data_IF_716501055984
#
_entry.id   IF_716501055984
#
_cell.length_a   1.000
_cell.length_b   1.000
_cell.length_c   1.000
_cell.angle_alpha   90.00
_cell.angle_beta   90.00
_cell.angle_gamma   90.00
#
_symmetry.space_group_name_H-M   'P 1'
#
loop_
_entity.id
_entity.type
_entity.pdbx_description
1 polymer ?
#
# COMPACT_ATOMS: atom_id res chain seq x y z
N UNK A 1 -12.56 -17.87 -30.70
CA UNK A 1 -12.25 -16.62 -30.07
C UNK A 1 -13.27 -15.62 -29.78
N UNK A 2 -11.97 -14.49 -29.33
CA UNK A 2 -12.97 -13.00 -29.32
C UNK A 2 -11.94 -12.27 -30.29
N UNK A 3 -12.02 -11.60 -31.30
CA UNK A 3 -11.45 -10.57 -31.74
C UNK A 3 -11.07 -9.67 -31.13
N UNK A 4 -10.10 -8.98 -30.60
CA UNK A 4 -9.19 -8.10 -29.27
C UNK A 4 -8.41 -7.20 -30.08
N UNK A 5 -8.88 -5.67 -29.95
CA UNK A 5 -7.95 -4.89 -30.24
C UNK A 5 -7.13 -3.89 -28.96
N UNK A 6 -6.50 -4.16 -27.95
CA UNK A 6 -5.46 -3.32 -27.44
C UNK A 6 -4.83 -1.83 -27.38
N UNK A 7 -5.59 -0.70 -26.72
CA UNK A 7 -5.00 0.07 -27.09
C UNK A 7 -4.59 1.15 -26.07
N UNK A 8 -3.37 1.51 -26.29
CA UNK A 8 -2.41 1.72 -24.87
C UNK A 8 -1.03 3.12 -25.61
N UNK A 9 -0.48 4.09 -24.65
CA UNK A 9 0.72 4.77 -24.88
C UNK A 9 1.51 4.04 -25.17
N UNK A 10 1.69 2.99 -26.05
CA UNK A 10 2.83 1.65 -25.84
C UNK A 10 4.07 2.60 -25.98
N UNK A 11 4.46 3.31 -26.95
CA UNK A 11 5.49 4.39 -27.39
C UNK A 11 6.54 5.25 -26.03
N UNK A 12 5.37 5.90 -25.40
CA UNK A 12 5.26 6.99 -24.51
C UNK A 12 6.64 5.80 -23.12
N UNK A 13 5.82 4.55 -22.68
CA UNK A 13 6.79 3.97 -21.88
C UNK A 13 8.17 3.03 -22.30
N UNK A 14 8.59 3.11 -23.44
CA UNK A 14 9.55 3.02 -24.34
C UNK A 14 9.71 1.14 -24.41
N UNK A 15 10.58 0.94 -23.69
CA UNK A 15 10.55 -0.69 -23.98
C UNK A 15 10.35 -1.22 -22.75
N UNK A 16 9.38 -0.99 -21.75
CA UNK A 16 8.23 -1.27 -20.39
C UNK A 16 7.67 -2.31 -20.85
N UNK A 17 6.70 -2.07 -21.93
CA UNK A 17 5.82 -3.67 -22.71
C UNK A 17 6.01 -4.25 -23.47
N UNK A 18 7.16 -4.24 -23.82
CA UNK A 18 8.22 -5.19 -24.95
C UNK A 18 7.55 -6.54 -24.61
N UNK A 19 7.77 -7.52 -23.42
CA UNK A 19 7.40 -8.77 -22.55
C UNK A 19 5.77 -8.87 -23.35
N UNK A 20 5.02 -7.64 -22.51
CA UNK A 20 3.54 -7.61 -22.77
C UNK A 20 2.95 -8.01 -24.05
N UNK A 21 3.56 -6.78 -25.15
CA UNK A 21 3.40 -6.36 -26.90
C UNK A 21 3.72 -7.74 -27.10
N UNK A 22 4.77 -8.90 -26.76
CA UNK A 22 4.72 -10.16 -27.51
C UNK A 22 3.68 -11.03 -26.99
N UNK A 23 3.28 -11.25 -26.14
CA UNK A 23 2.60 -12.42 -25.34
C UNK A 23 0.87 -11.73 -26.01
N UNK A 24 0.78 -10.69 -26.23
CA UNK A 24 -0.64 -9.92 -26.76
C UNK A 24 -0.41 -10.45 -28.43
N UNK A 25 0.91 -9.50 -29.02
CA UNK A 25 0.84 -10.26 -30.55
C UNK A 25 1.06 -11.65 -30.76
N UNK A 26 1.72 -12.51 -30.21
CA UNK A 26 1.23 -13.93 -30.29
C UNK A 26 0.03 -14.25 -30.23
N UNK A 27 -1.09 -13.69 -29.04
CA UNK A 27 -2.38 -14.31 -29.11
C UNK A 27 -3.32 -13.58 -29.76
N UNK A 28 -2.54 -12.81 -31.15
CA UNK A 28 -3.56 -12.66 -31.96
C UNK A 28 -4.12 -11.40 -31.71
N UNK A 29 -3.77 -10.91 -30.80
CA UNK A 29 -4.45 -9.30 -30.29
C UNK A 29 -3.94 -8.15 -31.27
N UNK A 30 -4.66 -7.57 -31.89
CA UNK A 30 -3.93 -6.28 -32.48
C UNK A 30 -3.58 -5.27 -31.59
N UNK A 31 -2.30 -4.80 -31.54
CA UNK A 31 -2.13 -3.77 -30.57
C UNK A 31 -2.25 -2.34 -31.34
N UNK A 32 -2.64 -1.19 -31.01
CA UNK A 32 -2.84 0.36 -31.59
C UNK A 32 -2.45 1.41 -30.33
N UNK A 33 -1.77 2.02 -30.97
CA UNK A 33 -1.16 3.15 -30.16
C UNK A 33 -1.93 4.19 -29.85
N UNK A 34 -1.39 4.75 -29.21
CA UNK A 34 -2.15 6.54 -28.84
C UNK A 34 -1.76 7.78 -29.68
N UNK A 35 -0.85 7.23 -29.90
CA UNK A 35 0.15 8.35 -30.96
C UNK A 35 -0.27 7.89 -32.74
N UNK A 36 -0.48 6.85 -33.12
CA UNK A 36 -1.72 6.25 -34.04
C UNK A 36 -2.77 6.94 -33.93
N UNK A 37 -3.76 6.83 -33.03
CA UNK A 37 -5.25 6.69 -33.48
C UNK A 37 -5.54 7.94 -32.42
N UNK A 38 -5.15 8.64 -31.52
CA UNK A 38 -5.16 9.40 -30.61
C UNK A 38 -6.02 9.06 -29.54
N UNK A 39 -6.30 9.89 -28.74
CA UNK A 39 -7.25 9.67 -27.26
C UNK A 39 -8.63 9.58 -27.80
N UNK A 40 -9.32 10.02 -28.97
CA UNK A 40 -10.39 10.22 -29.66
C UNK A 40 -10.73 9.23 -30.20
N UNK A 41 -9.69 7.93 -30.72
CA UNK A 41 -9.47 6.76 -31.40
C UNK A 41 -10.34 7.22 -32.57
N UNK A 42 -9.61 7.54 -33.14
CA UNK A 42 -10.00 8.46 -34.49
C UNK A 42 -9.79 7.45 -35.61
N UNK A 43 -11.32 7.42 -37.07
CA UNK A 43 -11.25 6.31 -37.49
C UNK A 43 -11.81 4.79 -36.85
N UNK A 44 -12.31 4.62 -35.64
CA UNK A 44 -13.42 3.69 -35.28
C UNK A 44 -13.98 4.20 -34.96
N UNK A 45 -15.50 3.54 -35.20
CA UNK A 45 -16.91 3.67 -35.01
C UNK A 45 -17.90 2.73 -34.65
N UNK A 46 -18.59 2.29 -33.38
CA UNK A 46 -19.57 1.21 -33.67
C UNK A 46 -18.58 -0.34 -33.82
N UNK A 47 -17.76 -0.32 -33.51
CA UNK A 47 -17.22 -1.42 -33.95
C UNK A 47 -16.76 -2.75 -32.73
N UNK A 48 -17.42 -2.44 -31.49
CA UNK A 48 -16.62 -3.14 -30.48
C UNK A 48 -17.78 -3.91 -30.15
N UNK A 49 -18.42 -5.32 -29.79
CA UNK A 49 -19.33 -5.69 -28.88
C UNK A 49 -18.83 -5.54 -27.24
N UNK A 50 -18.21 -5.27 -27.07
CA UNK A 50 -17.42 -5.16 -25.73
C UNK A 50 -16.01 -4.47 -25.82
N UNK A 51 -16.27 -3.19 -25.04
CA UNK A 51 -15.46 -2.50 -24.77
C UNK A 51 -14.79 -2.01 -23.16
N UNK A 52 -13.59 -2.45 -23.03
CA UNK A 52 -13.06 -2.41 -21.49
C UNK A 52 -12.12 -1.13 -21.19
N UNK A 53 -12.60 -0.74 -20.59
CA UNK A 53 -11.93 0.34 -19.99
C UNK A 53 -11.43 0.59 -18.40
N UNK A 54 -10.19 0.15 -18.07
CA UNK A 54 -9.87 -0.63 -16.73
C UNK A 54 -8.60 0.19 -16.09
N UNK A 55 -8.59 0.80 -15.00
CA UNK A 55 -7.73 1.52 -14.54
C UNK A 55 -7.26 2.67 -15.30
N UNK A 56 -8.23 3.55 -16.37
CA UNK A 56 -7.74 4.68 -17.12
C UNK A 56 -8.66 5.82 -16.48
N UNK A 57 -9.87 5.74 -15.87
CA UNK A 57 -10.89 6.89 -15.63
C UNK A 57 -10.23 7.90 -14.94
N UNK A 58 -9.70 7.53 -13.66
CA UNK A 58 -9.04 8.16 -12.82
C UNK A 58 -8.08 8.76 -12.65
N UNK A 59 -7.23 8.63 -13.95
CA UNK A 59 -6.22 9.54 -15.10
C UNK A 59 -6.53 10.22 -15.38
N UNK A 60 -7.72 10.18 -15.91
CA UNK A 60 -8.19 11.40 -16.79
C UNK A 60 -8.42 13.31 -16.15
N UNK A 61 -7.77 13.80 -16.64
CA UNK A 61 -7.49 14.86 -16.45
C UNK A 61 -9.08 16.00 -16.45
N UNK A 62 -9.44 16.77 -15.79
CA UNK A 62 -10.34 17.71 -15.78
C UNK A 62 -11.69 17.25 -15.75
N UNK A 63 -12.28 16.31 -16.78
CA UNK A 63 -13.32 16.15 -17.18
C UNK A 63 -13.32 13.87 -17.90
N UNK A 64 -14.02 13.67 -16.95
CA UNK A 64 -14.15 12.17 -18.01
C UNK A 64 -14.86 11.99 -19.22
N UNK A 65 -15.72 12.90 -19.70
CA UNK A 65 -16.76 13.14 -20.26
C UNK A 65 -16.14 13.19 -21.92
N UNK A 66 -14.91 13.68 -22.14
CA UNK A 66 -14.72 12.99 -23.69
C UNK A 66 -14.26 11.68 -23.96
N UNK A 67 -13.64 10.98 -22.68
CA UNK A 67 -13.30 9.45 -22.48
C UNK A 67 -14.50 9.08 -22.49
N UNK A 68 -15.55 9.24 -21.59
CA UNK A 68 -16.77 8.52 -22.35
C UNK A 68 -17.52 8.76 -23.13
N UNK A 69 -17.57 9.64 -23.93
CA UNK A 69 -18.24 10.44 -25.57
C UNK A 69 -16.90 9.09 -26.30
N UNK A 70 -15.96 9.28 -26.18
CA UNK A 70 -15.19 7.82 -27.16
C UNK A 70 -15.99 6.76 -26.97
N UNK A 71 -15.95 6.64 -25.64
CA UNK A 71 -16.46 4.61 -25.50
C UNK A 71 -17.25 4.08 -26.08
N UNK A 72 -18.42 5.15 -25.86
CA UNK A 72 -19.56 5.13 -26.39
C UNK A 72 -20.17 4.90 -27.87
N UNK A 73 -19.34 5.81 -28.49
CA UNK A 73 -19.32 5.91 -29.84
C UNK A 73 -18.47 4.70 -30.72
N UNK A 74 -17.11 3.96 -29.79
CA UNK A 74 -17.00 3.14 -30.32
C UNK A 74 -17.76 1.83 -30.17
N UNK A 75 -18.00 1.62 -29.22
CA UNK A 75 -19.27 0.97 -28.95
C UNK A 75 -20.14 0.46 -29.60
N UNK A 76 -20.70 -0.63 -29.74
CA UNK A 76 -21.72 -0.96 -31.16
C UNK A 76 -22.75 -1.17 -30.31
N UNK A 77 -24.15 -0.80 -30.96
CA UNK A 77 -25.81 -0.66 -30.51
C UNK A 77 -25.61 -2.09 -29.72
N UNK A 78 -26.51 -1.99 -28.52
CA UNK A 78 -26.44 -3.28 -27.82
C UNK A 78 -25.01 -3.91 -26.92
N UNK A 79 -24.00 -3.46 -27.12
CA UNK A 79 -22.70 -3.72 -26.96
C UNK A 79 -22.48 -3.12 -25.53
N UNK A 80 -21.66 -3.90 -24.57
CA UNK A 80 -21.47 -3.60 -23.37
C UNK A 80 -20.38 -2.82 -22.70
N UNK A 81 -20.14 -1.94 -22.22
CA UNK A 81 -19.10 -1.20 -21.78
C UNK A 81 -18.98 -1.70 -20.19
N UNK A 82 -17.32 -2.09 -19.91
CA UNK A 82 -16.91 -2.32 -18.56
C UNK A 82 -16.46 -1.42 -18.22
N UNK A 83 -16.26 -0.34 -17.11
CA UNK A 83 -15.24 0.11 -16.76
C UNK A 83 -14.95 0.16 -14.77
N UNK A 84 -13.89 0.24 -14.75
CA UNK A 84 -12.86 0.12 -13.43
C UNK A 84 -12.55 0.99 -12.84
N UNK A 85 -12.40 1.52 -11.81
CA UNK A 85 -11.47 2.50 -10.89
C UNK A 85 -11.11 2.25 -9.45
N UNK A 86 -10.37 2.72 -8.84
CA UNK A 86 -10.55 2.69 -7.45
C UNK A 86 -11.72 3.21 -6.88
N UNK A 87 -12.10 2.91 -5.45
CA UNK A 87 -13.58 3.26 -4.86
C UNK A 87 -13.19 4.52 -3.94
N UNK A 88 -13.45 6.25 -4.17
CA UNK A 88 -13.28 7.14 -3.64
C UNK A 88 -13.45 7.13 -2.02
N UNK A 89 -14.19 6.06 -1.89
CA UNK A 89 -15.03 5.80 -0.21
C UNK A 89 -14.31 4.09 0.16
N UNK A 90 -13.73 3.57 -0.44
CA UNK A 90 -12.88 2.78 0.40
C UNK A 90 -12.37 2.64 1.51
N UNK A 91 -12.49 1.81 2.46
CA UNK A 91 -12.74 1.27 3.67
C UNK A 91 -11.54 2.48 4.59
N UNK A 92 -10.24 2.10 3.85
CA UNK A 92 -8.98 2.39 4.85
C UNK A 92 -8.93 4.08 4.10
N UNK A 93 -9.85 4.56 3.01
CA UNK A 93 -9.75 6.38 2.36
C UNK A 93 -10.70 6.72 3.66
N UNK A 94 -12.10 6.35 3.98
CA UNK A 94 -12.47 6.65 5.01
C UNK A 94 -11.62 6.84 6.52
N UNK A 95 -10.99 5.81 6.83
CA UNK A 95 -10.26 5.86 7.55
C UNK A 95 -9.46 6.89 7.67
N UNK A 96 -8.20 7.01 6.37
CA UNK A 96 -7.51 8.31 6.28
C UNK A 96 -8.26 9.87 6.68
N UNK A 97 -9.57 9.81 6.30
CA UNK A 97 -10.06 11.55 5.97
C UNK A 97 -10.81 11.25 7.90
N UNK A 98 -10.58 10.59 8.72
CA UNK A 98 -11.12 10.28 10.13
C UNK A 98 -9.93 10.94 10.60
N UNK A 99 -8.94 10.49 10.01
CA UNK A 99 -7.76 11.29 10.55
C UNK A 99 -6.93 12.47 10.35
N UNK A 100 -7.68 13.29 9.13
CA UNK A 100 -7.58 14.37 8.65
C UNK A 100 -6.68 13.89 7.70
N UNK A 101 -6.50 12.72 7.17
CA UNK A 101 -5.16 12.60 6.25
C UNK A 101 -5.73 12.51 4.33
N UNK A 102 -4.96 12.72 3.56
CA UNK A 102 -5.52 13.39 2.24
C UNK A 102 -5.21 11.71 1.99
N UNK A 103 -6.27 11.56 0.61
CA UNK A 103 -6.25 10.03 0.31
C UNK A 103 -5.70 10.74 -1.32
N UNK A 104 -5.50 11.78 -1.60
CA UNK A 104 -4.94 12.18 -2.88
C UNK A 104 -3.52 11.76 -2.93
N UNK A 105 -2.74 11.58 -4.34
CA UNK A 105 -1.38 12.11 -4.39
C UNK A 105 -0.49 12.78 -2.99
N UNK A 106 0.44 12.26 -3.30
CA UNK A 106 1.02 13.25 -2.03
C UNK A 106 1.70 14.18 -2.78
N UNK A 107 1.13 16.26 -1.99
CA UNK A 107 1.70 17.25 -2.72
C UNK A 107 2.69 17.26 -2.74
N UNK A 108 3.21 16.99 -2.40
CA UNK A 108 4.92 17.46 -2.93
C UNK A 108 5.39 16.65 -4.15
N UNK A 109 5.05 15.45 -4.14
CA UNK A 109 5.42 14.72 -5.58
C UNK A 109 4.52 15.47 -6.55
N UNK A 110 3.00 15.25 -6.63
CA UNK A 110 2.50 16.06 -7.24
C UNK A 110 2.74 17.59 -7.95
N UNK A 111 3.24 18.28 -6.72
CA UNK A 111 4.12 19.12 -7.20
C UNK A 111 5.06 19.86 -7.55
N UNK A 112 6.44 19.01 -7.57
CA UNK A 112 7.50 18.36 -8.32
C UNK A 112 7.88 17.71 -9.35
N UNK A 113 6.12 16.78 -10.00
CA UNK A 113 5.92 16.66 -11.51
C UNK A 113 5.91 17.11 -12.59
N UNK A 114 7.05 16.84 -13.85
CA UNK A 114 6.61 17.58 -15.07
C UNK A 114 5.59 17.12 -15.60
N UNK A 115 4.92 18.11 -16.44
CA UNK A 115 3.71 18.07 -17.08
C UNK A 115 4.01 16.47 -17.59
N UNK A 116 2.79 15.81 -18.11
CA UNK A 116 1.66 15.74 -17.43
C UNK A 116 1.52 14.84 -16.27
N UNK A 117 0.86 15.28 -15.32
CA UNK A 117 0.83 14.66 -14.01
C UNK A 117 -0.31 13.30 -14.18
N UNK A 118 0.70 12.09 -14.00
CA UNK A 118 0.36 11.10 -14.12
C UNK A 118 -0.57 10.11 -13.11
N UNK A 119 -0.61 10.61 -11.90
CA UNK A 119 -1.23 10.28 -10.58
C UNK A 119 -3.01 9.84 -11.14
N UNK A 120 -3.91 9.60 -10.39
CA UNK A 120 -4.85 9.88 -10.18
C UNK A 120 -5.42 11.71 -10.23
N UNK A 121 -6.04 12.21 -11.09
CA UNK A 121 -7.07 12.98 -10.47
C UNK A 121 -8.28 13.33 -10.06
N UNK A 122 -9.19 11.99 -10.21
CA UNK A 122 -10.12 11.79 -9.51
C UNK A 122 -10.50 10.32 -8.84
N UNK A 123 -10.84 9.83 -8.22
CA UNK A 123 -11.19 8.62 -7.43
C UNK A 123 -12.72 8.67 -7.67
N UNK A 124 -13.59 7.39 -7.80
CA UNK A 124 -14.96 7.80 -7.89
C UNK A 124 -15.76 7.05 -6.82
N UNK A 125 -17.33 7.18 -6.62
CA UNK A 125 -17.95 6.54 -5.77
C UNK A 125 -18.81 5.78 -6.96
N UNK A 126 -19.48 4.73 -6.41
CA UNK A 126 -20.81 4.39 -7.03
C UNK A 126 -21.49 4.85 -7.48
N UNK A 127 -22.26 5.63 -7.02
CA UNK A 127 -23.01 6.85 -6.94
C UNK A 127 -22.87 7.77 -8.15
N UNK A 128 -21.90 8.10 -8.57
CA UNK A 128 -21.05 8.77 -9.40
C UNK A 128 -20.83 8.04 -10.53
N UNK A 129 -20.26 6.79 -10.71
CA UNK A 129 -20.25 5.94 -11.82
C UNK A 129 -21.46 6.13 -12.49
N UNK A 130 -22.41 5.60 -11.66
CA UNK A 130 -23.88 5.04 -12.11
C UNK A 130 -24.47 6.58 -12.71
N UNK A 131 -24.14 7.51 -11.88
CA UNK A 131 -24.63 9.16 -12.88
C UNK A 131 -24.39 9.24 -13.87
N UNK A 132 -22.25 9.01 -14.24
CA UNK A 132 -21.94 9.07 -15.40
C UNK A 132 -22.54 8.11 -16.69
N UNK A 133 -22.73 7.00 -16.32
CA UNK A 133 -23.24 5.63 -16.94
C UNK A 133 -24.20 6.22 -17.82
N UNK A 134 -25.53 6.89 -16.58
CA UNK A 134 -27.20 6.82 -17.34
C UNK A 134 -26.77 8.43 -18.33
N UNK A 135 -25.86 9.75 -17.72
CA UNK A 135 -25.74 10.34 -18.40
C UNK A 135 -25.65 10.31 -20.18
N UNK A 136 -24.62 9.39 -20.38
CA UNK A 136 -24.20 8.56 -21.77
C UNK A 136 -25.41 7.90 -22.35
N UNK A 137 -26.97 7.92 -21.67
CA UNK A 137 -27.47 7.21 -21.92
C UNK A 137 -27.10 5.29 -22.19
N UNK A 138 -26.26 4.92 -21.22
CA UNK A 138 -26.24 3.51 -20.82
C UNK A 138 -27.35 2.79 -19.83
N UNK A 139 -27.62 1.85 -20.71
CA UNK A 139 -29.05 1.36 -19.90
C UNK A 139 -28.03 -0.28 -19.04
N UNK A 140 -29.03 -0.90 -18.38
CA UNK A 140 -28.52 -2.74 -17.64
C UNK A 140 -27.40 -2.05 -16.91
N UNK A 141 -27.56 -1.74 -16.01
CA UNK A 141 -26.13 -0.98 -15.07
C UNK A 141 -26.11 -1.96 -14.21
N UNK A 142 -25.08 -2.93 -13.97
CA UNK A 142 -24.23 -3.29 -13.03
C UNK A 142 -23.59 -3.16 -12.19
N UNK A 143 -22.95 -2.94 -10.79
CA UNK A 143 -21.72 -2.63 -10.06
C UNK A 143 -21.34 -3.81 -9.60
N UNK A 144 -20.14 -4.50 -9.40
CA UNK A 144 -19.64 -5.33 -8.48
C UNK A 144 -18.30 -4.08 -7.83
N UNK A 145 -17.72 -4.73 -6.70
CA UNK A 145 -17.33 -4.31 -5.55
C UNK A 145 -16.07 -5.24 -5.18
N UNK A 146 -14.96 -5.00 -5.14
CA UNK A 146 -14.47 -5.84 -4.47
C UNK A 146 -12.81 -5.73 -4.13
N UNK A 147 -12.14 -6.53 -3.26
CA UNK A 147 -10.73 -6.32 -2.62
C UNK A 147 -9.69 -6.46 -3.24
N UNK A 148 -8.41 -6.24 -4.22
CA UNK A 148 -7.35 -6.28 -4.44
C UNK A 148 -6.36 -6.68 -3.95
N UNK A 149 -5.95 -5.80 -2.76
CA UNK A 149 -4.74 -5.46 -2.18
C UNK A 149 -4.70 -6.27 -1.21
N UNK A 150 -5.92 -6.70 -0.59
CA UNK A 150 -6.10 -7.63 0.53
C UNK A 150 -5.28 -9.27 0.13
N UNK A 151 -5.70 -9.41 -0.98
CA UNK A 151 -5.32 -10.95 -1.52
C UNK A 151 -3.58 -10.81 -2.19
N UNK A 152 -3.27 -9.66 -2.32
CA UNK A 152 -1.69 -9.83 -1.96
C UNK A 152 -1.01 -10.23 -0.80
N UNK A 153 -1.63 -10.17 0.41
CA UNK A 153 -1.02 -9.99 1.90
C UNK A 153 -0.83 -11.88 2.20
N UNK A 154 0.17 -12.30 2.82
CA UNK A 154 0.12 -13.18 3.07
C UNK A 154 0.27 -13.90 4.27
N UNK A 155 -0.41 -12.88 4.74
CA UNK A 155 -1.00 -12.56 5.90
C UNK A 155 -1.76 -11.53 6.70
N UNK A 156 -3.21 -11.51 7.08
CA UNK A 156 -3.76 -10.18 7.64
C UNK A 156 -3.54 -10.28 8.96
N UNK A 157 -3.27 -9.28 9.52
CA UNK A 157 -3.19 -8.28 10.54
C UNK A 157 -4.58 -8.03 11.02
N UNK A 158 -4.26 -7.82 12.80
CA UNK A 158 -5.41 -7.16 13.36
C UNK A 158 -6.62 -6.66 12.97
N UNK A 159 -5.77 -5.65 12.63
CA UNK A 159 -6.84 -4.17 12.12
C UNK A 159 -7.24 -4.25 10.72
N UNK A 160 -6.01 -5.24 9.83
CA UNK A 160 -6.51 -5.91 7.98
C UNK A 160 -7.82 -6.69 8.43
N UNK A 161 -7.97 -7.67 9.13
CA UNK A 161 -8.65 -8.84 9.27
C UNK A 161 -10.24 -7.69 9.83
N UNK A 162 -10.11 -7.21 10.69
CA UNK A 162 -11.86 -6.22 11.20
C UNK A 162 -12.00 -5.49 9.96
N UNK A 163 -11.14 -4.67 9.24
CA UNK A 163 -11.57 -3.78 8.13
C UNK A 163 -11.75 -5.16 6.68
N UNK A 164 -11.40 -6.38 6.64
CA UNK A 164 -11.78 -7.41 5.93
C UNK A 164 -13.25 -7.18 5.75
N UNK A 165 -13.65 -8.07 7.21
CA UNK A 165 -14.80 -8.27 7.93
C UNK A 165 -16.38 -7.20 7.35
N UNK A 166 -15.46 -6.07 7.49
CA UNK A 166 -16.38 -4.74 7.54
C UNK A 166 -16.86 -4.56 5.70
N UNK A 167 -15.91 -4.80 5.08
CA UNK A 167 -15.62 -4.68 3.98
C UNK A 167 -16.72 -5.96 3.39
N UNK A 168 -16.64 -7.42 4.00
CA UNK A 168 -17.45 -8.61 3.25
C UNK A 168 -19.07 -7.99 3.80
N UNK A 169 -19.05 -7.16 4.97
CA UNK A 169 -20.33 -6.66 5.41
C UNK A 169 -21.19 -5.72 4.85
N UNK A 170 -20.30 -4.71 3.81
CA UNK A 170 -20.74 -3.10 3.11
C UNK A 170 -19.75 -3.27 1.83
N UNK A 171 -20.49 -3.82 0.72
CA UNK A 171 -19.61 -3.89 -0.37
C UNK A 171 -19.26 -2.31 -1.02
N UNK A 172 -20.32 -1.25 -0.30
CA UNK A 172 -19.34 0.08 -0.92
C UNK A 172 -18.31 0.62 -0.14
N UNK A 173 -17.94 -0.30 0.99
CA UNK A 173 -16.45 0.41 1.31
C UNK A 173 -15.57 -0.61 0.62
N UNK A 174 -15.64 -1.66 -0.36
CA UNK A 174 -14.86 -2.14 -1.02
C UNK A 174 -13.33 -1.14 -1.82
N UNK A 175 -11.88 -1.94 -2.00
CA UNK A 175 -11.26 -1.54 -2.55
C UNK A 175 -11.29 -0.75 -4.21
N UNK A 176 -12.06 -1.51 -5.01
CA UNK A 176 -11.83 -0.75 -6.08
C UNK A 176 -13.50 -1.40 -6.64
N UNK A 177 -13.90 0.04 -8.01
CA UNK A 177 -15.30 -0.70 -8.17
C UNK A 177 -15.41 -1.20 -9.67
N UNK A 178 -16.39 -1.80 -10.31
CA UNK A 178 -16.29 -2.51 -11.23
C UNK A 178 -17.90 -2.41 -11.97
N UNK A 179 -18.07 -1.85 -12.82
CA UNK A 179 -19.19 -1.59 -13.84
C UNK A 179 -19.66 -2.19 -15.08
N UNK A 180 -20.68 -2.67 -15.21
CA UNK A 180 -20.96 -3.57 -16.59
C UNK A 180 -22.28 -2.80 -16.74
N UNK A 181 -22.14 -2.08 -18.20
CA UNK A 181 -23.39 -1.37 -18.33
C UNK A 181 -23.56 -1.54 -20.22
N UNK A 182 -24.53 -1.21 -20.37
CA UNK A 182 -25.14 -1.72 -22.08
C UNK A 182 -25.33 -0.12 -23.00
N UNK A 183 -25.29 0.07 -23.86
CA UNK A 183 -25.53 1.16 -24.91
C UNK A 183 -26.87 0.49 -25.59
N UNK A 184 -27.86 1.35 -25.67
CA UNK A 184 -29.29 1.19 -25.70
C UNK A 184 -29.40 0.44 -27.12
N UNK A 185 -29.84 -0.61 -28.08
CA UNK A 185 -30.21 -1.32 -29.26
C UNK A 185 -31.15 -0.26 -29.95
N UNK A 186 -31.14 -0.06 -30.80
CA UNK A 186 -32.01 0.18 -31.88
C UNK A 186 -33.33 0.53 -31.64
N UNK A 187 -34.07 1.61 -31.44
CA UNK A 187 -35.67 1.53 -31.03
C UNK A 187 -35.93 1.03 -29.30
N UNK A 188 -34.62 0.76 -28.74
CA UNK A 188 -34.78 0.24 -27.32
C UNK A 188 -34.18 1.64 -26.49
N UNK A 189 -34.61 3.00 -26.91
CA UNK A 189 -33.93 3.97 -25.89
C UNK A 189 -35.08 3.98 -24.69
N UNK A 190 -35.47 3.28 -23.30
CA UNK A 190 -35.92 3.11 -22.37
C UNK A 190 -36.16 4.93 -21.61
N UNK A 191 -37.10 4.80 -20.95
CA UNK A 191 -36.88 5.84 -19.81
C UNK A 191 -35.98 5.55 -19.32
N UNK A 192 -35.24 6.94 -18.64
CA UNK A 192 -34.44 7.25 -17.83
C UNK A 192 -34.39 6.12 -16.35
N UNK A 193 -33.46 5.09 -16.66
CA UNK A 193 -33.65 4.51 -14.75
C UNK A 193 -33.07 5.45 -14.17
N UNK A 194 -33.95 5.94 -12.83
CA UNK A 194 -33.81 5.86 -11.34
C UNK A 194 -34.15 5.44 -10.42
N UNK A 195 -33.52 3.97 -10.78
CA UNK A 195 -33.53 3.57 -9.77
C UNK A 195 -32.02 3.76 -8.66
N UNK A 196 -32.65 3.38 -7.05
CA UNK A 196 -31.28 3.46 -6.25
C UNK A 196 -30.36 2.81 -6.55
N UNK A 197 -29.10 3.20 -6.79
CA UNK A 197 -27.86 2.46 -6.97
C UNK A 197 -27.29 1.60 -6.35
N UNK A 198 -27.80 1.54 -5.38
CA UNK A 198 -27.72 0.78 -4.17
C UNK A 198 -28.12 -0.70 -4.79
N UNK A 199 -29.56 -0.89 -5.92
CA UNK A 199 -30.01 -1.85 -5.88
C UNK A 199 -29.56 -2.11 -7.10
N UNK A 200 -28.13 -1.82 -7.79
CA UNK A 200 -27.57 -1.93 -8.78
C UNK A 200 -26.15 -3.21 -8.45
N UNK A 201 -26.07 -3.26 -7.09
CA UNK A 201 -25.09 -3.53 -6.30
C UNK A 201 -25.00 -5.22 -7.00
N UNK A 202 -24.36 -5.89 -7.37
CA UNK A 202 -24.08 -7.07 -7.36
C UNK A 202 -22.64 -7.74 -6.78
N UNK A 203 -23.05 -8.33 -5.56
CA UNK A 203 -21.85 -9.01 -4.78
C UNK A 203 -21.65 -10.55 -4.78
N UNK A 204 -20.47 -10.62 -5.44
CA UNK A 204 -19.84 -11.85 -5.49
C UNK A 204 -19.54 -12.86 -4.47
N UNK A 205 -19.20 -12.08 -3.71
CA UNK A 205 -18.76 -12.70 -2.81
C UNK A 205 -19.44 -12.93 -1.80
N UNK A 206 -21.00 -13.99 -2.08
CA UNK A 206 -21.69 -14.57 -1.21
C UNK A 206 -21.33 -15.48 -0.17
N UNK A 207 -20.01 -16.26 -0.60
CA UNK A 207 -19.54 -17.24 0.31
C UNK A 207 -18.74 -16.85 1.52
N UNK A 208 -18.42 -15.37 1.31
CA UNK A 208 -17.65 -14.35 2.72
C UNK A 208 -18.79 -13.93 3.10
N UNK A 209 -19.64 -13.52 2.82
CA UNK A 209 -21.41 -13.43 3.84
C UNK A 209 -21.52 -14.53 4.72
N UNK A 210 -21.72 -15.51 3.71
CA UNK A 210 -22.02 -16.76 4.65
C UNK A 210 -21.09 -17.22 5.92
N UNK A 211 -19.64 -16.86 5.70
CA UNK A 211 -18.84 -17.15 6.67
C UNK A 211 -18.76 -16.06 7.17
N UNK A 212 -19.39 -15.11 7.55
CA UNK A 212 -19.33 -14.12 8.57
C UNK A 212 -19.56 -14.22 10.17
N UNK A 213 -18.25 -14.38 10.89
CA UNK A 213 -18.29 -14.45 12.04
C UNK A 213 -19.18 -13.46 12.87
N UNK A 214 -19.57 -14.62 13.88
CA UNK A 214 -21.18 -14.59 14.52
C UNK A 214 -20.93 -12.98 15.24
N UNK A 215 -19.41 -12.40 16.11
CA UNK A 215 -19.07 -11.49 16.59
C UNK A 215 -19.08 -9.94 15.61
N UNK A 216 -19.06 -10.16 14.61
CA UNK A 216 -19.11 -8.99 13.44
C UNK A 216 -20.61 -8.95 13.09
N UNK A 217 -21.66 -9.47 13.35
CA UNK A 217 -23.21 -9.45 12.80
C UNK A 217 -23.37 -8.46 14.02
N UNK A 218 -22.76 -8.93 14.88
CA UNK A 218 -23.51 -7.68 16.23
C UNK A 218 -22.71 -6.22 16.38
N UNK A 219 -21.48 -5.81 15.58
CA UNK A 219 -20.96 -4.65 15.32
C UNK A 219 -21.97 -3.48 14.62
N UNK A 220 -21.86 -2.33 14.95
CA UNK A 220 -22.38 -1.62 14.28
C UNK A 220 -21.47 -1.39 12.51
N UNK A 221 -22.23 -1.46 11.70
CA UNK A 221 -22.43 -1.22 10.44
C UNK A 221 -21.08 -0.23 9.85
N UNK A 222 -21.72 1.57 10.34
CA UNK A 222 -20.51 2.28 10.12
C UNK A 222 -19.43 2.01 11.47
N UNK A 223 -17.94 2.84 10.42
CA UNK A 223 -17.10 2.90 11.21
C UNK A 223 -17.02 4.31 12.05
N UNK A 224 -17.64 4.22 13.54
CA UNK A 224 -17.55 4.74 14.56
C UNK A 224 -16.63 5.79 14.31
N UNK A 225 -16.48 6.93 13.37
CA UNK A 225 -15.63 8.06 13.29
C UNK A 225 -15.02 8.50 14.35
N UNK A 226 -16.17 8.44 15.64
CA UNK A 226 -15.25 9.10 16.79
C UNK A 226 -14.45 7.61 17.51
N UNK A 227 -15.02 6.49 17.70
CA UNK A 227 -14.09 5.54 17.83
C UNK A 227 -12.33 5.58 16.85
N UNK A 228 -12.35 5.81 15.94
CA UNK A 228 -11.19 5.57 15.06
C UNK A 228 -10.38 6.83 15.67
N UNK A 229 -11.05 8.18 15.74
CA UNK A 229 -10.33 9.21 16.28
C UNK A 229 -9.56 8.75 18.17
N UNK A 230 -10.64 8.05 18.55
CA UNK A 230 -10.13 7.27 19.90
C UNK A 230 -8.95 6.56 19.67
N UNK A 231 -8.89 5.60 18.70
CA UNK A 231 -7.64 4.92 18.43
C UNK A 231 -6.39 5.29 18.37
N UNK A 232 -6.72 6.51 17.07
CA UNK A 232 -5.24 7.23 16.67
C UNK A 232 -4.71 8.06 17.88
N UNK A 233 -5.37 8.63 18.68
CA UNK A 233 -5.29 9.29 20.10
C UNK A 233 -4.15 8.33 20.62
N UNK A 234 -4.84 6.87 20.91
CA UNK A 234 -4.69 6.09 21.63
C UNK A 234 -2.69 5.44 21.36
N UNK A 235 -3.22 5.59 19.51
CA UNK A 235 -1.90 5.05 19.08
C UNK A 235 -0.93 6.18 19.34
N UNK A 236 -0.75 7.41 18.86
CA UNK A 236 -0.22 8.59 18.89
C UNK A 236 0.46 8.63 20.30
N UNK A 237 -0.25 8.17 21.76
CA UNK A 237 -0.05 8.30 22.93
C UNK A 237 0.59 6.96 23.43
N UNK A 238 0.72 6.06 22.83
CA UNK A 238 1.72 4.80 22.38
C UNK A 238 2.48 4.82 21.69
N UNK A 239 2.83 5.14 20.59
CA UNK A 239 3.96 5.80 20.36
C UNK A 239 5.25 6.70 20.77
N UNK A 240 4.45 7.92 21.21
CA UNK A 240 5.14 8.96 22.42
C UNK A 240 5.96 8.26 23.40
N UNK A 241 4.99 6.98 24.26
CA UNK A 241 5.46 6.25 25.06
C UNK A 241 6.88 5.66 24.65
N UNK A 242 6.69 4.37 23.71
CA UNK A 242 7.25 3.64 22.77
C UNK A 242 8.71 4.95 22.65
N UNK A 243 8.81 6.19 22.32
CA UNK A 243 9.49 6.91 22.25
C UNK A 243 10.29 7.36 23.54
N UNK A 244 9.59 7.58 24.41
CA UNK A 244 10.10 7.85 25.74
C UNK A 244 11.32 6.65 26.06
N UNK A 245 10.24 5.56 26.19
CA UNK A 245 10.91 4.43 26.58
C UNK A 245 12.61 4.16 25.98
N UNK A 246 12.17 4.19 24.72
CA UNK A 246 13.31 4.18 23.61
C UNK A 246 14.61 5.04 24.11
N UNK A 247 14.43 5.97 24.79
CA UNK A 247 15.56 7.22 24.85
C UNK A 247 15.89 6.89 26.40
N UNK A 248 14.91 6.54 27.21
CA UNK A 248 15.41 6.01 28.65
C UNK A 248 16.77 4.85 28.59
N UNK A 249 16.09 3.70 27.80
CA UNK A 249 16.37 2.16 27.66
C UNK A 249 18.26 3.20 27.05
N UNK A 250 18.18 4.02 26.11
CA UNK A 250 19.33 4.30 25.35
C UNK A 250 20.28 4.92 26.34
N UNK A 251 19.93 6.02 27.20
CA UNK A 251 20.56 6.48 28.60
C UNK A 251 20.91 5.52 29.76
N UNK A 252 20.36 3.85 29.44
CA UNK A 252 20.72 3.08 30.70
C UNK A 252 21.79 2.15 30.13
N UNK A 253 21.77 2.16 28.49
CA UNK A 253 22.77 1.50 27.89
C UNK A 253 24.14 2.35 28.08
N UNK A 254 23.67 3.18 27.88
CA UNK A 254 25.17 4.67 28.21
C UNK A 254 25.81 4.50 29.28
N UNK A 255 24.94 4.12 30.48
CA UNK A 255 25.59 4.04 31.88
C UNK A 255 25.90 2.66 31.84
N UNK A 256 25.72 1.51 31.33
CA UNK A 256 26.00 0.52 31.47
C UNK A 256 27.20 -0.20 31.11
N UNK A 257 27.87 0.57 29.58
CA UNK A 257 28.86 0.82 28.96
C UNK A 257 29.83 1.69 29.94
N UNK A 258 29.32 2.99 30.32
CA UNK A 258 30.72 3.58 31.80
C UNK A 258 31.14 3.03 32.41
N UNK A 259 29.77 1.74 33.22
CA UNK A 259 30.06 0.75 34.31
C UNK A 259 30.82 -0.17 34.43
N UNK A 260 30.66 -0.46 32.75
CA UNK A 260 31.76 -1.54 31.77
C UNK A 260 33.44 -1.03 31.96
N UNK A 261 33.75 -0.23 31.61
CA UNK A 261 34.35 0.97 31.47
C UNK A 261 35.30 0.95 32.65
N UNK A 262 34.76 1.69 33.49
CA UNK A 262 35.02 1.71 34.91
C UNK A 262 35.82 0.56 35.47
N UNK A 263 34.81 -0.51 35.40
CA UNK A 263 34.75 -1.84 35.72
C UNK A 263 36.48 -2.67 35.03
N UNK A 264 36.59 -2.66 33.79
CA UNK A 264 37.67 -2.93 33.23
C UNK A 264 39.10 -2.24 33.70
N UNK A 265 38.77 -1.30 33.40
CA UNK A 265 40.00 0.03 34.18
C UNK A 265 40.66 -0.62 35.58
N UNK A 266 39.85 -0.60 36.30
CA UNK A 266 39.88 -1.09 37.65
C UNK A 266 40.09 -2.66 37.97
N UNK A 267 40.03 -3.44 37.41
CA UNK A 267 40.61 -4.92 37.32
C UNK A 267 41.95 -4.61 36.52
N UNK A 268 41.91 -4.00 35.73
CA UNK A 268 43.40 -4.15 34.98
C UNK A 268 44.16 -3.08 36.34
N UNK A 269 44.03 -2.10 36.87
CA UNK A 269 44.69 -1.36 37.81
C UNK A 269 44.77 -2.35 39.08
N UNK A 270 44.10 -3.27 38.96
CA UNK A 270 44.21 -3.83 40.23
C UNK A 270 45.21 -4.97 39.56
N UNK A 271 45.25 -5.83 38.57
CA UNK A 271 46.37 -6.68 37.96
C UNK A 271 47.77 -6.20 38.00
N UNK A 272 47.89 -4.68 37.93
CA UNK A 272 49.64 -4.08 38.12
C UNK A 272 49.67 -3.83 39.16
N UNK A 273 48.78 -3.76 40.31
CA UNK A 273 49.16 -3.86 41.38
C UNK A 273 50.26 -4.99 41.89
N UNK A 274 49.17 -6.14 41.87
CA UNK A 274 49.26 -7.45 41.99
C UNK A 274 50.64 -7.69 41.32
N UNK A 275 50.88 -7.86 40.30
CA UNK A 275 52.10 -7.59 39.37
C UNK A 275 53.56 -7.09 40.19
N UNK A 276 52.98 -5.94 40.67
CA UNK A 276 54.28 -5.00 41.21
C UNK A 276 54.33 -5.79 42.23
N UNK A 277 53.35 -6.08 43.38
CA UNK A 277 53.57 -6.78 44.74
C UNK A 277 54.15 -8.23 44.77
N UNK A 278 54.12 -8.71 43.24
CA UNK A 278 55.03 -9.91 43.21
C UNK A 278 56.18 -9.80 42.92
N UNK A 279 56.74 -8.87 42.33
CA UNK A 279 57.73 -8.39 41.39
C UNK A 279 58.80 -7.93 43.03
N UNK A 280 57.99 -7.14 43.75
CA UNK A 280 58.61 -6.47 45.27
C UNK A 280 59.09 -8.06 46.50
N UNK A 281 58.47 -9.02 46.12
CA UNK A 281 58.36 -10.56 47.20
C UNK A 281 59.87 -11.40 45.96
N UNK A 282 59.38 -11.10 45.19
CA UNK A 282 60.53 -12.01 44.01
C UNK A 282 62.05 -11.04 44.35
N UNK A 283 62.13 -9.85 44.24
CA UNK A 283 63.37 -9.05 44.97
C UNK A 283 63.90 -9.42 46.09
N UNK A 284 62.69 -9.23 47.11
CA UNK A 284 62.82 -9.79 48.27
C UNK A 284 63.41 -11.01 48.56
N UNK A 285 62.81 -12.28 47.66
CA UNK A 285 63.37 -13.41 48.38
C UNK A 285 64.71 -13.64 47.59
N UNK A 286 64.99 -12.82 46.69
CA UNK A 286 66.37 -12.85 45.59
C UNK A 286 67.18 -12.56 46.81
N UNK A 287 66.63 -11.21 46.98
CA UNK A 287 67.60 -10.79 48.32
C UNK A 287 68.02 -11.61 49.55
N UNK A 288 67.08 -11.96 49.83
CA UNK A 288 66.95 -13.09 50.95
C UNK A 288 67.98 -14.79 50.81
N UNK A 289 68.36 -14.98 49.41
CA UNK A 289 69.16 -15.91 48.92
C UNK A 289 70.05 -15.56 48.80
N UNK A 290 70.46 -14.44 48.00
CA UNK A 290 72.03 -14.03 47.79
C UNK A 290 72.89 -13.88 49.08
N UNK A 291 71.95 -13.43 50.43
CA UNK A 291 72.93 -12.97 51.17
C UNK A 291 73.60 -14.31 51.77
N UNK A 292 73.53 -15.41 51.55
CA UNK A 292 73.88 -16.65 51.83
C UNK A 292 75.06 -17.26 51.03
N UNK A 293 75.49 -16.55 50.00
CA UNK A 293 76.53 -17.12 49.34
C UNK A 293 77.47 -16.09 49.21
N UNK A 294 77.73 -15.23 50.52
CA UNK A 294 78.66 -14.75 50.96
C UNK A 294 79.81 -15.85 51.64
N UNK A 295 80.63 -16.61 51.30
CA UNK A 295 82.11 -16.85 51.81
C UNK A 295 82.72 -16.43 52.65
N UNK A 296 82.75 -15.59 53.60
CA UNK A 296 83.89 -14.75 53.92
C UNK A 296 85.30 -15.81 53.98
N UNK A 297 85.83 -15.68 53.51
CA UNK A 297 87.04 -16.57 53.50
C UNK A 297 87.66 -15.90 54.75
N UNK A 298 88.63 -16.49 55.95
CA UNK A 298 89.28 -15.64 56.90
C UNK A 298 90.62 -15.31 55.97
N UNK A 299 91.48 -14.41 56.10
CA UNK A 299 92.33 -13.95 55.94
C UNK A 299 93.34 -14.68 56.07
N UNK A 300 94.70 -15.58 55.12
CA UNK A 300 95.44 -16.36 55.09
C UNK A 300 96.83 -15.81 55.92
N UNK A 301 97.21 -16.65 57.43
CA UNK A 301 98.81 -16.29 57.96
C UNK A 301 99.57 -15.29 57.89
N UNK A 302 99.92 -14.84 58.80
CA UNK A 302 101.28 -14.90 59.20
C UNK A 302 101.28 -15.67 60.24
#
# INVERSE_FOLDING_TARGET
GFSVDAVDSYRAYEGAFDGPKRVLAESGVRLLDFDEVGYGLAGIDASYNVVLCLGVIEHVPSSPRPLLDTLDRVLARGGLLVLDTPNLVHLYNRQKFARGETVLAGIQAQYETELPFEGHHREYTIPELVWMLRRIGHQRISVEAFNYSSYALGTLSARDVHNHWNMVRDPTMREYLMTVSARPSAGAAGEPDASDWRTLIEDPEQSWLRALPAVMADQPAQVAVDRELQLVKMQDEINRRDAERAAVQHEVNVRDEMLRDLHERFVHEVQRRDEIIDRLRREQDWMRRGWRRFVVRPPQGT
#
